data_IF_085034269138
#
_entry.id   IF_085034269138
#
_cell.length_a   1.000
_cell.length_b   1.000
_cell.length_c   1.000
_cell.angle_alpha   90.00
_cell.angle_beta   90.00
_cell.angle_gamma   90.00
#
_symmetry.space_group_name_H-M   'P 1'
#
loop_
_entity.id
_entity.type
_entity.pdbx_description
1 polymer ?
#
# COMPACT_ATOMS: atom_id res chain seq x y z
N UNK A 1 2.14 10.12 -8.06
CA UNK A 1 2.59 10.44 -8.99
C UNK A 1 3.30 11.55 -8.23
N UNK A 2 4.90 12.48 -8.74
CA UNK A 2 5.48 13.39 -7.80
C UNK A 2 4.55 14.70 -7.98
N UNK A 3 5.06 15.24 -6.81
CA UNK A 3 4.61 17.02 -6.98
C UNK A 3 5.52 17.09 -5.96
N UNK A 4 6.18 18.43 -6.46
CA UNK A 4 7.51 19.13 -5.72
C UNK A 4 6.50 20.16 -4.64
N UNK A 5 5.50 20.29 -4.73
CA UNK A 5 4.93 20.88 -3.17
C UNK A 5 4.60 19.77 -2.03
N UNK A 6 4.70 18.59 -1.96
CA UNK A 6 4.61 17.54 -1.39
C UNK A 6 5.57 16.33 -1.30
N UNK A 7 6.58 16.24 -2.20
CA UNK A 7 7.78 15.48 -2.37
C UNK A 7 8.81 16.16 -2.68
N UNK A 8 9.97 15.70 -1.82
CA UNK A 8 11.55 16.01 -1.56
C UNK A 8 11.94 15.51 -3.33
N UNK A 9 13.25 16.23 -3.95
CA UNK A 9 13.58 16.22 -4.98
C UNK A 9 14.23 14.60 -5.31
N UNK A 10 14.74 14.41 -4.44
CA UNK A 10 15.79 12.99 -3.62
C UNK A 10 14.94 11.58 -3.79
N UNK A 11 13.46 11.86 -3.57
CA UNK A 11 12.46 10.61 -4.42
C UNK A 11 12.03 10.49 -5.57
N UNK A 12 12.27 11.73 -6.08
CA UNK A 12 11.74 11.95 -7.81
C UNK A 12 12.03 11.23 -8.99
N UNK A 13 11.88 10.20 -9.57
CA UNK A 13 11.93 8.79 -10.20
C UNK A 13 11.75 9.51 -11.82
N UNK A 14 12.70 9.64 -12.79
CA UNK A 14 11.81 9.55 -14.19
C UNK A 14 11.82 8.55 -14.46
N UNK A 15 10.77 8.05 -15.75
CA UNK A 15 10.64 6.76 -16.01
C UNK A 15 10.52 7.04 -17.71
N UNK A 16 11.04 5.98 -18.41
CA UNK A 16 11.51 5.52 -19.75
C UNK A 16 9.69 6.13 -21.07
N UNK A 17 8.62 6.60 -20.14
CA UNK A 17 7.66 6.55 -20.43
C UNK A 17 7.47 8.46 -20.44
N UNK A 18 8.65 9.00 -19.57
CA UNK A 18 8.34 10.70 -19.45
C UNK A 18 8.02 10.43 -18.38
N UNK A 19 7.50 9.85 -17.76
CA UNK A 19 6.36 10.71 -16.37
C UNK A 19 7.49 10.75 -15.17
N UNK A 20 6.94 11.37 -14.15
CA UNK A 20 7.69 11.68 -13.18
C UNK A 20 6.95 10.92 -11.73
N UNK A 21 7.96 10.06 -11.06
CA UNK A 21 7.05 9.30 -9.78
C UNK A 21 7.82 9.78 -8.81
N UNK A 22 6.93 9.32 -7.77
CA UNK A 22 7.79 8.91 -6.67
C UNK A 22 6.96 7.76 -5.68
N UNK A 23 7.63 6.51 -5.68
CA UNK A 23 7.33 5.59 -5.46
C UNK A 23 7.31 4.65 -4.09
N UNK A 24 8.14 5.68 -3.29
CA UNK A 24 8.13 5.00 -2.07
C UNK A 24 7.37 5.82 -1.20
N UNK A 25 6.56 6.70 -1.44
CA UNK A 25 5.56 7.71 -0.89
C UNK A 25 4.69 6.51 0.40
N UNK A 26 5.09 6.85 1.75
CA UNK A 26 4.47 6.10 2.82
C UNK A 26 2.76 6.53 2.72
N UNK A 27 1.81 5.58 2.80
CA UNK A 27 0.52 5.75 2.90
C UNK A 27 -0.53 4.82 4.16
N UNK A 28 0.12 5.96 5.10
CA UNK A 28 -0.55 4.98 6.24
C UNK A 28 -2.23 4.90 6.52
N UNK A 29 -2.36 3.47 6.54
CA UNK A 29 -3.91 3.01 6.69
C UNK A 29 -4.15 3.02 8.21
N UNK A 30 -3.28 2.52 9.20
CA UNK A 30 -3.51 2.96 10.41
C UNK A 30 -2.36 2.86 11.07
N UNK A 31 -2.25 4.16 12.13
CA UNK A 31 -1.46 4.95 12.91
C UNK A 31 -1.22 4.53 14.39
N UNK A 32 -0.39 4.88 14.75
CA UNK A 32 -0.06 4.31 16.21
C UNK A 32 -0.96 5.21 16.81
N UNK A 33 -1.64 4.73 18.05
CA UNK A 33 -2.32 5.67 19.13
C UNK A 33 -4.39 5.56 18.01
N UNK A 34 -4.49 4.98 16.57
CA UNK A 34 -5.33 4.69 16.27
C UNK A 34 -6.58 3.56 17.48
N UNK A 35 -7.68 3.78 17.76
CA UNK A 35 -8.91 2.62 17.95
C UNK A 35 -9.11 1.73 17.18
N UNK A 36 -8.64 0.64 17.23
CA UNK A 36 -9.03 -0.76 16.56
C UNK A 36 -9.78 -1.43 16.94
N UNK A 37 -10.86 -1.85 16.20
CA UNK A 37 -11.80 -2.90 16.67
C UNK A 37 -11.18 -4.34 16.38
N UNK A 38 -11.00 -5.08 17.03
CA UNK A 38 -10.39 -6.59 16.99
C UNK A 38 -11.12 -7.25 15.78
N UNK A 39 -10.22 -8.01 15.20
CA UNK A 39 -10.95 -9.02 14.19
C UNK A 39 -11.67 -8.54 12.69
N UNK A 40 -11.69 -6.94 12.86
CA UNK A 40 -12.89 -6.58 12.38
C UNK A 40 -11.44 -5.61 11.13
N UNK A 41 -12.00 -5.38 9.84
CA UNK A 41 -11.48 -4.37 9.23
C UNK A 41 -11.46 -3.06 9.07
N UNK A 42 -10.08 -2.83 9.06
CA UNK A 42 -9.84 -0.97 9.85
C UNK A 42 -10.27 -0.07 8.29
N UNK A 43 -10.04 0.92 8.56
CA UNK A 43 -9.94 2.04 7.24
C UNK A 43 -9.56 1.46 5.97
N UNK A 44 -10.10 1.58 4.75
CA UNK A 44 -9.90 0.97 3.19
C UNK A 44 -9.19 2.08 2.68
N UNK A 45 -8.35 2.01 1.75
CA UNK A 45 -7.42 2.67 0.87
C UNK A 45 -7.73 1.88 -0.29
N UNK A 46 -7.73 2.80 -1.47
CA UNK A 46 -7.74 2.30 -2.91
C UNK A 46 -6.24 2.58 -3.13
N UNK A 47 -5.55 1.94 -4.33
CA UNK A 47 -4.50 1.75 -4.92
C UNK A 47 -5.05 1.74 -6.71
N UNK A 48 -4.59 2.36 -7.36
CA UNK A 48 -4.54 2.02 -8.79
C UNK A 48 -3.58 1.96 -9.81
N UNK A 49 -3.23 1.22 -11.00
CA UNK A 49 -2.04 0.47 -11.62
C UNK A 49 -1.77 1.54 -11.65
N UNK A 50 -0.19 2.21 -12.32
CA UNK A 50 0.26 3.01 -12.77
C UNK A 50 0.55 3.24 -14.03
N UNK A 51 0.58 1.76 -15.25
CA UNK A 51 0.41 1.46 -16.38
C UNK A 51 -1.03 0.95 -16.53
N UNK A 52 -1.43 1.26 -17.52
CA UNK A 52 -2.92 1.09 -18.57
C UNK A 52 -2.92 -0.95 -18.49
N UNK A 53 -1.33 -1.06 -19.07
CA UNK A 53 -1.40 -2.47 -19.21
C UNK A 53 -0.84 -3.50 -18.65
N UNK A 54 -0.66 -2.70 -16.84
CA UNK A 54 -0.25 -4.03 -15.79
C UNK A 54 -1.02 -4.59 -15.34
N UNK A 55 -0.83 -6.11 -15.48
CA UNK A 55 -1.36 -7.24 -15.21
C UNK A 55 -1.99 -7.85 -13.58
N UNK A 56 -0.75 -7.13 -12.69
CA UNK A 56 -1.00 -6.84 -11.44
C UNK A 56 -0.60 -6.10 -10.47
N UNK A 57 -1.08 -5.68 -9.32
CA UNK A 57 -0.61 -4.40 -8.52
C UNK A 57 0.30 -5.27 -7.47
N UNK A 58 1.53 -4.52 -7.27
CA UNK A 58 2.45 -5.05 -6.06
C UNK A 58 2.00 -3.93 -4.93
N UNK A 59 1.54 -4.53 -3.66
CA UNK A 59 1.19 -4.29 -2.50
C UNK A 59 1.99 -4.52 -0.81
N UNK A 60 3.29 -3.93 -1.36
CA UNK A 60 4.24 -3.91 -0.33
C UNK A 60 3.47 -3.02 1.29
N UNK A 61 3.54 -4.30 2.35
CA UNK A 61 2.92 -3.65 3.34
C UNK A 61 4.35 -3.34 4.54
N UNK A 62 4.15 -1.77 5.08
CA UNK A 62 5.49 -1.29 6.28
C UNK A 62 5.10 -1.16 7.44
N UNK A 63 5.74 -1.58 8.15
CA UNK A 63 5.23 -0.92 9.48
C UNK A 63 6.65 -0.23 10.16
N UNK A 64 6.51 1.08 10.53
CA UNK A 64 7.15 2.07 11.15
C UNK A 64 7.04 2.52 12.96
N UNK A 65 8.18 3.00 13.48
CA UNK A 65 7.77 3.61 14.67
C UNK A 65 8.07 5.00 14.69
N UNK A 66 8.18 5.61 13.16
CA UNK A 66 8.10 7.13 13.16
C UNK A 66 6.36 6.92 12.98
N UNK A 67 6.63 8.43 14.00
CA UNK A 67 4.91 8.53 14.03
C UNK A 67 4.14 9.39 12.26
N UNK A 68 5.15 10.44 12.00
CA UNK A 68 5.17 10.53 10.56
C UNK A 68 6.11 10.15 9.34
N UNK A 69 5.78 8.75 9.19
CA UNK A 69 6.73 8.37 8.00
C UNK A 69 6.21 9.08 6.83
N UNK A 70 7.07 9.83 5.82
CA UNK A 70 6.87 10.97 4.76
C UNK A 70 6.73 9.58 3.45
N UNK A 71 8.40 8.69 3.51
CA UNK A 71 8.43 7.70 2.62
C UNK A 71 8.65 6.64 3.30
N UNK A 72 8.66 5.23 2.51
CA UNK A 72 9.48 3.66 2.95
C UNK A 72 10.29 3.69 3.22
N UNK A 73 11.55 4.76 2.70
CA UNK A 73 12.84 4.61 3.48
C UNK A 73 13.19 5.44 4.41
N UNK A 74 12.34 6.03 4.91
CA UNK A 74 12.43 6.61 6.14
C UNK A 74 12.66 5.76 7.35
N UNK A 75 13.78 6.52 8.38
CA UNK A 75 14.33 5.43 9.17
C UNK A 75 13.38 5.02 10.68
N UNK A 76 13.70 3.81 10.85
CA UNK A 76 12.54 3.35 11.51
C UNK A 76 11.50 2.38 10.79
N UNK A 77 11.66 2.27 9.66
CA UNK A 77 10.71 2.05 8.56
C UNK A 77 11.08 0.99 8.34
N UNK A 78 10.28 -0.68 7.92
CA UNK A 78 10.41 -2.37 7.66
C UNK A 78 9.67 -2.64 6.44
N UNK A 79 9.62 -3.14 5.99
CA UNK A 79 8.75 -4.01 5.12
C UNK A 79 8.86 -5.19 6.08
N UNK A 80 7.17 -5.54 5.95
CA UNK A 80 6.86 -6.94 6.88
C UNK A 80 6.63 -7.73 6.36
N UNK A 81 5.64 -7.32 4.74
CA UNK A 81 5.09 -8.65 3.63
C UNK A 81 4.92 -7.63 2.69
N UNK A 82 4.67 -8.40 1.77
CA UNK A 82 3.90 -8.24 0.57
C UNK A 82 2.93 -8.87 -0.19
N UNK A 83 2.02 -8.39 -0.76
CA UNK A 83 1.03 -9.40 -1.84
C UNK A 83 1.02 -8.73 -3.00
N UNK A 84 0.92 -9.88 -3.94
CA UNK A 84 0.31 -9.75 -5.41
C UNK A 84 -0.55 -9.65 -6.25
N UNK A 85 -1.50 -8.61 -6.37
CA UNK A 85 -3.05 -8.65 -6.66
C UNK A 85 -3.03 -8.70 -8.46
N UNK A 86 -3.56 -9.72 -8.86
CA UNK A 86 -3.72 -10.10 -9.99
C UNK A 86 -4.96 -8.97 -10.71
N UNK A 87 -4.90 -8.02 -11.71
CA UNK A 87 -5.57 -7.43 -11.81
C UNK A 87 -6.41 -7.53 -13.27
N UNK A 88 -8.28 -7.51 -13.54
CA UNK A 88 -8.53 -7.71 -14.85
C UNK A 88 -8.68 -6.89 -15.90
N UNK A 89 -8.64 -6.99 -16.68
CA UNK A 89 -8.79 -6.19 -18.19
C UNK A 89 -7.94 -5.08 -18.04
N UNK A 90 -7.69 -3.65 -18.85
CA UNK A 90 -7.11 -2.60 -18.88
C UNK A 90 -7.18 -1.27 -18.39
N UNK A 91 -6.81 -0.38 -18.27
CA UNK A 91 -6.77 1.19 -17.69
C UNK A 91 -6.06 1.53 -16.99
N UNK A 92 -6.05 2.56 -16.48
CA UNK A 92 -5.49 3.02 -15.00
C UNK A 92 -7.03 3.08 -13.89
N UNK A 93 -8.09 3.20 -14.32
CA UNK A 93 -9.30 3.38 -13.25
C UNK A 93 -9.32 1.79 -12.83
N UNK A 94 -8.90 1.16 -12.64
CA UNK A 94 -9.08 -0.38 -12.03
C UNK A 94 -8.35 -0.08 -10.56
N UNK A 95 -9.45 -0.74 -9.41
CA UNK A 95 -8.83 -0.28 -8.27
C UNK A 95 -8.44 -1.59 -7.68
N UNK A 96 -7.64 -1.46 -6.92
CA UNK A 96 -7.71 -2.42 -5.29
C UNK A 96 -8.11 -1.59 -4.54
N UNK A 97 -8.97 -2.25 -3.54
CA UNK A 97 -9.07 -2.17 -2.20
C UNK A 97 -7.85 -2.68 -0.97
N UNK A 98 -7.85 -1.76 -0.04
CA UNK A 98 -6.94 -2.66 0.60
C UNK A 98 -7.53 -2.40 2.19
N UNK A 99 -7.29 -3.20 2.64
CA UNK A 99 -8.17 -3.14 4.00
C UNK A 99 -7.19 -4.02 5.50
N UNK A 100 -6.77 -3.51 6.64
CA UNK A 100 -6.13 -4.73 7.52
C UNK A 100 -6.77 -4.98 8.45
N UNK A 101 -6.58 -6.21 9.00
CA UNK A 101 -7.57 -6.25 9.92
C UNK A 101 -6.70 -7.11 11.13
N UNK A 102 -6.86 -6.70 12.49
CA UNK A 102 -6.02 -6.92 13.40
C UNK A 102 -6.65 -7.88 14.68
N UNK A 103 -5.54 -8.96 14.63
CA UNK A 103 -5.83 -9.95 15.29
C UNK A 103 -4.75 -10.91 15.91
N UNK A 104 -4.56 -9.94 17.32
CA UNK A 104 -3.57 -10.96 18.70
C UNK A 104 -2.20 -10.00 18.60
N UNK A 105 -1.54 -11.17 17.53
CA UNK A 105 -0.30 -11.07 17.24
C UNK A 105 0.03 -11.24 15.45
N UNK A 106 -1.50 -11.18 15.18
CA UNK A 106 -1.63 -11.22 13.54
C UNK A 106 -2.15 -9.94 12.69
N UNK A 107 -1.61 -9.65 11.71
CA UNK A 107 -2.60 -8.95 10.86
C UNK A 107 -2.79 -9.10 9.68
N UNK A 108 -3.60 -9.55 9.16
CA UNK A 108 -4.44 -9.76 7.90
C UNK A 108 -4.48 -8.61 6.81
N UNK A 109 -4.03 -8.97 6.02
CA UNK A 109 -4.21 -7.21 4.89
C UNK A 109 -5.09 -8.16 4.05
N UNK A 110 -6.37 -7.73 3.41
CA UNK A 110 -7.01 -7.89 2.41
C UNK A 110 -6.89 -6.94 1.27
N UNK A 111 -7.07 -7.63 0.16
CA UNK A 111 -6.62 -6.70 -1.01
C UNK A 111 -8.21 -7.22 -1.73
N UNK A 112 -8.59 -6.47 -2.29
CA UNK A 112 -10.06 -6.85 -3.31
C UNK A 112 -10.11 -5.93 -4.20
N UNK A 113 -9.56 -6.89 -5.32
CA UNK A 113 -9.80 -6.27 -6.38
C UNK A 113 -11.22 -6.04 -7.53
N UNK A 114 -11.17 -4.56 -7.41
CA UNK A 114 -12.78 -4.45 -7.35
C UNK A 114 -13.70 -4.66 -8.27
N UNK A 115 -13.12 -4.70 -9.85
CA UNK A 115 -13.84 -5.28 -10.85
C UNK A 115 -14.30 -6.69 -10.69
N UNK A 116 -13.55 -7.47 -10.60
CA UNK A 116 -13.78 -9.18 -10.72
C UNK A 116 -14.50 -9.24 -8.72
N UNK A 117 -14.11 -8.68 -7.88
CA UNK A 117 -14.17 -8.67 -6.45
C UNK A 117 -13.63 -9.97 -5.27
N UNK A 118 -12.29 -10.37 -6.50
CA UNK A 118 -11.65 -11.31 -6.28
C UNK A 118 -10.58 -10.86 -4.54
N UNK A 119 -10.91 -11.83 -3.25
CA UNK A 119 -9.74 -10.95 -2.71
C UNK A 119 -8.74 -11.68 -2.39
N UNK A 120 -7.32 -10.89 -2.65
CA UNK A 120 -5.97 -11.76 -2.33
C UNK A 120 -5.93 -11.30 -0.65
N UNK A 121 -5.47 -12.53 0.16
CA UNK A 121 -5.01 -11.95 1.72
C UNK A 121 -3.53 -12.41 1.50
N UNK A 122 -2.73 -11.34 2.53
CA UNK A 122 -1.45 -11.67 3.25
C UNK A 122 -1.82 -11.59 4.56
N UNK A 123 -1.47 -12.84 5.55
CA UNK A 123 -1.27 -12.84 6.92
C UNK A 123 0.93 -12.57 7.43
N UNK A 124 0.38 -11.42 8.34
CA UNK A 124 1.91 -11.30 8.75
C UNK A 124 1.51 -11.22 10.21
N UNK A 125 2.40 -11.78 11.06
CA UNK A 125 3.11 -12.43 12.05
C UNK A 125 3.93 -10.85 12.76
N UNK A 126 3.80 -10.54 13.63
CA UNK A 126 4.22 -9.21 14.43
C UNK A 126 5.31 -9.42 15.38
N UNK A 127 5.49 -10.54 15.64
CA UNK A 127 6.44 -11.31 16.50
C UNK A 127 7.83 -11.61 16.72
N UNK A 128 8.28 -11.57 15.02
CA UNK A 128 10.00 -11.76 14.75
C UNK A 128 10.63 -10.63 15.38
#
# INVERSE_FOLDING_TARGET
>A
MYDDTRHDEFHRKVYKDGSTRCDDVFSAIVKKGDKLVFGVAQKETSYRPVYPNQVSLSVPIFATVNQNPRYTTAIGTKKIGSVEVPLAGSGIDRLVVVRMIFCGTEITVECEEKATGKITRLNVDFLM
#
